data_IF_509398892167
#
_entry.id   IF_509398892167
#
_cell.length_a   1.000
_cell.length_b   1.000
_cell.length_c   1.000
_cell.angle_alpha   90.00
_cell.angle_beta   90.00
_cell.angle_gamma   90.00
#
_symmetry.space_group_name_H-M   'P 1'
#
loop_
_entity.id
_entity.type
_entity.pdbx_description
1 polymer ?
#
# COMPACT_ATOMS: atom_id res chain seq x y z
N UNK A 1 -2.92 27.94 14.98
CA UNK A 1 -2.49 26.59 14.70
C UNK A 1 -2.84 26.35 13.66
N UNK A 2 -2.38 26.53 12.43
CA UNK A 2 -2.59 25.54 10.60
C UNK A 2 -1.85 24.79 10.51
N UNK A 3 -1.88 24.13 10.29
CA UNK A 3 -1.29 22.56 9.77
C UNK A 3 -0.49 23.01 8.15
N UNK A 4 0.50 23.00 7.24
CA UNK A 4 0.86 23.73 6.31
C UNK A 4 -0.01 22.34 5.13
N UNK A 5 -0.44 22.80 3.71
CA UNK A 5 -1.08 21.43 2.90
C UNK A 5 0.23 20.79 2.88
N UNK A 6 1.70 20.64 2.84
CA UNK A 6 2.52 20.07 3.34
C UNK A 6 2.38 18.97 4.15
N UNK A 7 1.80 19.47 5.58
CA UNK A 7 1.83 18.39 6.51
C UNK A 7 0.66 17.50 6.37
N UNK A 8 -0.47 18.23 5.79
CA UNK A 8 -1.06 16.94 5.69
C UNK A 8 -1.08 15.28 4.84
N UNK A 9 -0.34 16.25 3.45
CA UNK A 9 0.41 15.23 2.39
C UNK A 9 1.46 14.71 2.89
N UNK A 10 2.45 14.77 3.81
CA UNK A 10 3.43 13.85 4.04
C UNK A 10 2.78 12.59 5.26
N UNK A 11 1.86 13.39 6.14
CA UNK A 11 1.04 12.45 7.11
C UNK A 11 0.32 11.53 6.03
N UNK A 12 -0.52 11.60 5.26
CA UNK A 12 -1.20 10.68 4.18
C UNK A 12 -0.24 9.77 3.42
N UNK A 13 0.41 10.23 3.19
CA UNK A 13 1.67 9.65 2.56
C UNK A 13 2.59 8.52 3.11
N UNK A 14 2.83 9.15 4.17
CA UNK A 14 3.54 7.96 5.49
C UNK A 14 2.77 7.43 5.99
N UNK A 15 0.82 7.44 6.34
CA UNK A 15 0.44 6.19 6.85
C UNK A 15 0.35 5.07 5.16
N UNK A 16 0.07 5.79 3.89
CA UNK A 16 -0.40 4.86 2.68
C UNK A 16 1.04 3.79 2.83
N UNK A 17 2.15 4.59 3.08
CA UNK A 17 3.39 3.65 2.68
C UNK A 17 3.59 2.75 3.93
N UNK A 18 3.50 3.09 4.73
CA UNK A 18 3.30 2.36 6.65
C UNK A 18 2.53 1.17 5.59
N UNK A 19 0.89 1.23 5.40
CA UNK A 19 -0.09 0.37 5.55
C UNK A 19 0.40 -0.66 4.16
N UNK A 20 0.75 -0.03 2.90
CA UNK A 20 1.12 -0.77 1.94
C UNK A 20 2.28 -1.47 2.05
N UNK A 21 3.37 -0.90 2.90
CA UNK A 21 4.61 -1.97 3.11
C UNK A 21 4.50 -3.20 3.47
N UNK A 22 3.96 -2.74 5.03
CA UNK A 22 3.27 -4.18 5.77
C UNK A 22 2.26 -4.78 4.87
N UNK A 23 1.52 -4.76 4.27
CA UNK A 23 0.59 -5.27 3.50
C UNK A 23 1.48 -6.37 2.08
N UNK A 24 2.53 -5.53 1.80
CA UNK A 24 3.11 -5.89 0.79
C UNK A 24 3.95 -7.11 1.68
N UNK A 25 4.76 -7.04 2.83
CA UNK A 25 5.76 -8.38 3.61
C UNK A 25 4.40 -9.37 4.12
N UNK A 26 3.05 -9.28 3.95
CA UNK A 26 2.32 -10.14 4.82
C UNK A 26 1.60 -10.63 3.52
N UNK A 27 1.27 -9.54 2.93
CA UNK A 27 1.32 -10.83 1.66
C UNK A 27 2.24 -11.77 0.47
N UNK A 28 3.83 -11.32 0.62
CA UNK A 28 4.88 -11.96 0.51
C UNK A 28 5.33 -13.59 1.28
N UNK A 29 4.64 -12.98 2.83
CA UNK A 29 4.84 -13.79 3.76
C UNK A 29 3.34 -15.32 3.16
N UNK A 30 2.53 -14.58 3.17
CA UNK A 30 1.25 -15.33 2.65
C UNK A 30 1.47 -16.50 1.32
N UNK A 31 1.80 -15.65 0.56
CA UNK A 31 2.10 -16.34 -0.98
C UNK A 31 3.25 -17.32 -0.92
N UNK A 32 4.22 -17.04 -0.21
CA UNK A 32 5.49 -18.04 -0.05
C UNK A 32 4.70 -19.42 0.93
N UNK A 33 4.14 -19.14 1.88
CA UNK A 33 3.52 -20.01 2.64
C UNK A 33 2.53 -20.92 2.07
N UNK A 34 1.88 -20.15 1.29
CA UNK A 34 0.79 -21.46 0.14
C UNK A 34 1.14 -21.69 -0.61
N UNK A 35 2.10 -21.24 -1.39
CA UNK A 35 2.80 -22.11 -2.19
C UNK A 35 3.80 -23.30 -1.71
N UNK A 36 4.39 -23.04 -0.76
CA UNK A 36 5.06 -24.22 0.31
C UNK A 36 4.31 -25.24 0.41
N UNK A 37 2.97 -25.18 0.91
CA UNK A 37 1.59 -25.71 1.40
C UNK A 37 1.12 -26.84 0.21
N UNK A 38 0.81 -25.84 -1.11
CA UNK A 38 0.70 -26.54 -1.99
C UNK A 38 1.54 -27.32 -2.96
N UNK A 39 2.65 -27.11 -2.72
CA UNK A 39 3.78 -28.44 -2.77
C UNK A 39 4.04 -29.69 -1.91
N UNK A 40 3.56 -29.17 -0.87
CA UNK A 40 3.17 -30.61 0.02
C UNK A 40 1.87 -31.67 -0.56
N UNK A 41 0.69 -30.97 -1.06
CA UNK A 41 -0.32 -31.51 -1.62
C UNK A 41 -0.36 -32.04 -2.98
N UNK A 42 0.33 -31.30 -3.65
CA UNK A 42 0.38 -31.48 -5.02
C UNK A 42 1.60 -32.02 -5.38
N UNK A 43 3.00 -32.83 -5.00
CA UNK A 43 4.44 -32.72 -6.01
C UNK A 43 4.61 -32.55 -6.85
N UNK A 44 3.72 -33.03 -7.75
CA UNK A 44 3.71 -32.45 -9.34
C UNK A 44 3.72 -31.42 -9.91
N UNK A 45 3.45 -30.43 -9.15
CA UNK A 45 2.84 -28.97 -9.45
C UNK A 45 3.97 -28.24 -8.96
N UNK A 46 5.16 -27.78 -9.97
CA UNK A 46 5.64 -26.36 -10.07
C UNK A 46 5.50 -25.49 -9.15
N UNK A 47 5.34 -25.60 -7.85
CA UNK A 47 5.09 -24.59 -6.90
C UNK A 47 5.66 -23.22 -6.73
N UNK A 48 7.19 -23.45 -7.29
CA UNK A 48 7.90 -22.66 -7.17
C UNK A 48 7.88 -20.86 -7.48
N UNK A 49 7.73 -20.03 -6.54
CA UNK A 49 7.38 -18.84 -6.57
C UNK A 49 8.67 -18.46 -7.49
N UNK A 50 8.56 -17.86 -8.75
CA UNK A 50 9.46 -17.39 -9.42
C UNK A 50 9.80 -15.90 -9.05
N UNK A 51 11.20 -15.14 -9.10
CA UNK A 51 11.41 -14.08 -8.54
C UNK A 51 10.62 -12.84 -9.50
N UNK A 52 10.38 -12.90 -10.78
CA UNK A 52 9.18 -11.73 -11.05
C UNK A 52 8.49 -11.61 -10.69
N UNK A 53 7.47 -12.49 -10.12
CA UNK A 53 6.08 -12.76 -9.58
C UNK A 53 5.85 -11.92 -8.15
N UNK A 54 7.48 -12.04 -7.26
CA UNK A 54 8.04 -11.23 -6.07
C UNK A 54 8.09 -10.37 -7.00
N UNK A 55 8.89 -9.63 -7.54
CA UNK A 55 9.16 -8.12 -8.13
C UNK A 55 7.95 -7.83 -8.22
N UNK A 56 6.99 -8.02 -9.10
CA UNK A 56 6.20 -7.52 -9.72
C UNK A 56 4.93 -7.18 -8.55
N UNK A 57 4.82 -7.99 -7.54
CA UNK A 57 4.12 -7.68 -6.03
C UNK A 57 4.62 -6.92 -5.43
N UNK A 58 5.09 -6.57 -5.52
CA UNK A 58 5.95 -5.30 -4.81
C UNK A 58 6.51 -4.05 -5.72
N UNK A 59 6.33 -4.15 -6.93
CA UNK A 59 5.97 -2.91 -7.69
C UNK A 59 4.53 -2.63 -8.10
N UNK A 60 3.29 -3.56 -8.10
CA UNK A 60 2.04 -3.40 -7.81
C UNK A 60 1.99 -2.60 -6.71
N UNK A 61 2.31 -3.53 -5.05
CA UNK A 61 2.03 -2.71 -3.98
C UNK A 61 2.70 -0.84 -3.77
N UNK A 62 3.72 -1.04 -4.51
CA UNK A 62 4.42 0.40 -4.13
C UNK A 62 3.71 1.16 -5.32
N UNK A 63 3.14 1.17 -6.34
CA UNK A 63 2.58 1.29 -7.22
C UNK A 63 1.17 2.27 -6.78
N UNK A 64 0.20 1.17 -5.67
CA UNK A 64 -1.20 1.66 -5.40
C UNK A 64 -0.35 2.03 -4.02
N UNK A 65 0.11 2.06 -2.95
CA UNK A 65 0.86 2.71 -2.31
C UNK A 65 0.55 4.06 -2.16
N UNK A 66 1.53 4.53 -3.72
CA UNK A 66 1.58 5.75 -3.87
C UNK A 66 0.71 6.34 -4.93
N UNK A 67 -0.09 6.13 -5.84
CA UNK A 67 -1.33 6.52 -6.08
C UNK A 67 -2.28 6.93 -5.10
N UNK A 68 -2.91 6.07 -4.29
CA UNK A 68 -3.55 6.46 -3.12
C UNK A 68 -3.04 6.72 -1.56
N UNK A 69 -1.83 7.51 -1.37
CA UNK A 69 -1.14 8.35 -1.03
C UNK A 69 -1.04 9.89 -1.40
N UNK A 70 -0.63 10.15 -2.47
CA UNK A 70 -0.88 11.17 -3.19
C UNK A 70 -1.88 11.60 -3.75
N UNK A 71 -2.77 11.16 -4.52
CA UNK A 71 -3.91 11.40 -5.06
C UNK A 71 -5.08 11.83 -4.21
N UNK A 72 -5.50 11.77 -2.78
CA UNK A 72 -6.48 12.35 -1.83
C UNK A 72 -5.31 13.06 -1.10
N UNK A 73 -4.48 12.99 -0.93
CA UNK A 73 -3.46 13.84 0.09
C UNK A 73 -4.09 15.21 -0.44
N UNK A 74 -3.63 15.07 -1.89
CA UNK A 74 -3.49 16.64 -2.96
C UNK A 74 -4.92 17.37 -2.45
N UNK A 75 -5.89 15.87 -2.59
CA UNK A 75 -6.97 16.84 -2.57
C UNK A 75 -7.41 17.30 -1.16
N UNK A 76 -7.58 16.84 0.06
CA UNK A 76 -7.02 16.85 1.38
C UNK A 76 -6.70 17.97 1.40
N UNK A 77 -5.78 18.54 1.32
CA UNK A 77 -4.53 19.93 1.22
C UNK A 77 -5.35 20.57 0.64
N UNK A 78 -6.38 20.44 -0.76
CA UNK A 78 -6.98 21.65 -1.31
C UNK A 78 -8.24 22.30 -1.06
N UNK A 79 -9.10 21.37 0.18
CA UNK A 79 -9.94 22.11 0.69
C UNK A 79 -9.67 23.21 1.78
N UNK A 80 -10.86 24.16 0.89
CA UNK A 80 -10.81 25.46 2.22
C UNK A 80 -10.99 25.29 3.51
N UNK A 81 -9.86 25.89 4.66
CA UNK A 81 -10.30 25.14 6.09
C UNK A 81 -11.72 26.37 6.50
N UNK A 82 -11.79 26.95 6.16
CA UNK A 82 -13.03 27.97 5.89
C UNK A 82 -14.28 27.02 5.71
N UNK A 83 -14.67 26.26 4.84
CA UNK A 83 -16.02 25.31 4.21
C UNK A 83 -15.74 23.56 5.18
N UNK A 84 -14.33 23.11 5.99
CA UNK A 84 -14.10 22.01 6.41
C UNK A 84 -15.07 23.10 8.51
N UNK A 85 -14.73 23.92 8.66
CA UNK A 85 -15.18 24.05 9.74
C UNK A 85 -17.22 25.00 9.69
N UNK A 86 -17.32 24.92 8.64
CA UNK A 86 -18.75 25.06 8.08
C UNK A 86 -19.98 23.96 8.08
N UNK A 87 -19.16 22.65 8.22
CA UNK A 87 -20.26 21.33 8.01
C UNK A 87 -20.08 20.90 9.60
N UNK A 88 -19.45 21.37 10.51
CA UNK A 88 -19.69 21.16 11.83
C UNK A 88 -21.07 21.92 12.10
#
# INVERSE_FOLDING_TARGET
>A
MGARKSDIIVQFLTEAVVLTGLGGVVGLILGWTISRLCGLIFPNLPTAVPVWAAVSGVMVSVGVGLFFGIWPAGRAARLDPVEALRYE
#
